data_IF_103580435222
#
_entry.id   IF_103580435222
#
_cell.length_a   1.000
_cell.length_b   1.000
_cell.length_c   1.000
_cell.angle_alpha   90.00
_cell.angle_beta   90.00
_cell.angle_gamma   90.00
#
_symmetry.space_group_name_H-M   'P 1'
#
loop_
_entity.id
_entity.type
_entity.pdbx_description
1 polymer ?
#
# COMPACT_ATOMS: atom_id res chain seq x y z
N UNK A 1 16.92 6.41 -6.05
CA UNK A 1 16.83 7.15 -4.60
C UNK A 1 15.76 7.91 -4.70
N UNK A 2 14.98 8.49 -5.28
CA UNK A 2 14.24 9.49 -4.95
C UNK A 2 12.09 8.16 -4.89
N UNK A 3 12.32 7.50 -5.46
CA UNK A 3 11.38 6.25 -5.53
C UNK A 3 11.24 6.32 -3.78
N UNK A 4 12.34 5.44 -2.86
CA UNK A 4 12.45 5.38 -1.67
C UNK A 4 11.79 6.40 -1.07
N UNK A 5 11.79 7.46 -1.15
CA UNK A 5 11.21 8.66 -0.19
C UNK A 5 9.91 8.72 -0.67
N UNK A 6 9.42 8.81 -1.72
CA UNK A 6 7.83 8.28 -2.01
C UNK A 6 7.20 7.22 -1.51
N UNK A 7 7.82 6.16 -1.29
CA UNK A 7 7.19 5.21 -0.61
C UNK A 7 7.05 5.45 1.09
N UNK A 8 8.65 5.50 1.32
CA UNK A 8 8.69 5.29 2.94
C UNK A 8 7.88 6.63 3.56
N UNK A 9 8.32 7.41 2.61
CA UNK A 9 7.70 9.13 3.53
C UNK A 9 6.20 9.14 3.89
N UNK A 10 5.21 8.86 3.08
CA UNK A 10 4.56 8.59 3.47
C UNK A 10 3.92 7.49 5.21
N UNK A 11 4.41 6.57 4.73
CA UNK A 11 4.44 5.43 5.66
C UNK A 11 4.78 5.87 7.06
N UNK A 12 5.93 6.31 6.98
CA UNK A 12 6.97 6.97 8.34
C UNK A 12 5.74 8.29 8.91
N UNK A 13 5.18 9.13 8.45
CA UNK A 13 4.21 10.41 8.71
C UNK A 13 2.81 9.17 9.05
N UNK A 14 2.28 8.27 8.51
CA UNK A 14 1.00 8.09 8.98
C UNK A 14 1.58 7.00 10.41
N UNK A 15 2.43 6.40 10.72
CA UNK A 15 2.79 5.56 11.61
C UNK A 15 3.22 6.20 12.85
N UNK A 16 3.75 7.56 12.50
CA UNK A 16 4.36 8.74 13.54
C UNK A 16 3.49 9.78 14.25
N UNK A 17 2.35 9.56 13.20
CA UNK A 17 0.68 10.56 13.70
C UNK A 17 -0.09 9.52 14.39
N UNK A 18 -0.25 8.38 14.42
CA UNK A 18 -0.98 7.34 14.93
C UNK A 18 -0.35 7.20 16.24
N UNK A 19 1.02 7.34 16.33
CA UNK A 19 1.70 6.99 17.48
C UNK A 19 1.43 8.43 18.95
N UNK A 20 2.09 9.53 18.18
CA UNK A 20 2.04 10.74 18.69
C UNK A 20 0.55 10.82 19.17
N UNK A 21 -0.37 10.81 18.14
CA UNK A 21 -1.96 10.62 18.55
C UNK A 21 -2.34 9.74 19.60
N UNK A 22 -1.79 9.01 19.58
CA UNK A 22 -2.15 7.63 20.56
C UNK A 22 -3.48 7.00 20.60
N UNK A 23 -3.73 7.11 18.88
CA UNK A 23 -4.83 6.80 18.65
C UNK A 23 -5.56 5.57 19.58
N UNK A 24 -6.84 5.42 19.45
CA UNK A 24 -7.40 4.22 20.63
C UNK A 24 -7.74 2.79 19.34
N UNK A 25 -7.45 3.10 18.07
CA UNK A 25 -7.76 1.83 17.23
C UNK A 25 -6.68 1.56 16.11
N UNK A 26 -5.14 1.97 16.65
CA UNK A 26 -4.32 2.24 16.17
C UNK A 26 -3.60 0.97 14.51
N UNK A 27 -3.90 -0.38 15.06
CA UNK A 27 -4.02 -1.08 13.90
C UNK A 27 -5.06 -1.12 13.16
N UNK A 28 -6.57 -1.03 13.22
CA UNK A 28 -7.72 -0.40 12.21
C UNK A 28 -6.97 0.59 11.89
N UNK A 29 -7.07 1.77 12.10
CA UNK A 29 -6.33 2.91 11.57
C UNK A 29 -5.33 3.24 10.51
N UNK A 30 -4.25 1.97 10.71
CA UNK A 30 -3.24 2.14 9.82
C UNK A 30 -4.00 1.25 8.21
N UNK A 31 -4.76 0.02 8.78
CA UNK A 31 -5.28 -1.22 7.83
C UNK A 31 -5.80 -0.01 7.17
N UNK A 32 -7.12 0.88 7.45
CA UNK A 32 -8.01 1.38 6.50
C UNK A 32 -7.58 2.64 5.41
N UNK A 33 -6.35 2.65 6.48
CA UNK A 33 -5.32 3.72 5.50
C UNK A 33 -4.45 3.58 4.33
N UNK A 34 -4.18 2.17 4.70
CA UNK A 34 -3.20 0.90 3.59
C UNK A 34 -3.75 0.83 2.60
N UNK A 35 -5.63 0.66 2.76
CA UNK A 35 -6.62 0.58 1.84
C UNK A 35 -6.43 1.37 1.12
N UNK A 36 -7.15 2.36 1.93
CA UNK A 36 -7.32 3.60 0.46
C UNK A 36 -6.06 4.27 -0.29
N UNK A 37 -5.21 3.56 0.62
CA UNK A 37 -3.79 4.47 -0.39
C UNK A 37 -3.27 2.86 -1.49
N UNK A 38 -3.85 1.96 -1.38
CA UNK A 38 -3.39 0.74 -2.23
C UNK A 38 -4.92 1.07 -3.52
N UNK A 39 -5.79 1.64 -3.04
CA UNK A 39 -7.26 2.36 -4.15
C UNK A 39 -6.59 3.46 -4.90
N UNK A 40 -6.49 4.39 -3.94
CA UNK A 40 -5.53 5.19 -4.59
C UNK A 40 -4.57 4.80 -5.76
N UNK A 41 -3.37 3.81 -5.35
CA UNK A 41 -2.51 2.96 -6.18
C UNK A 41 -2.59 2.98 -7.47
N UNK A 42 -3.90 1.67 -7.20
CA UNK A 42 -4.48 1.08 -8.46
C UNK A 42 -4.96 1.93 -9.25
N UNK A 43 -5.96 3.00 -8.70
CA UNK A 43 -6.44 3.92 -9.30
C UNK A 43 -5.24 4.97 -10.41
N UNK A 44 -4.21 5.09 -10.12
CA UNK A 44 -2.91 5.98 -10.35
C UNK A 44 -1.99 4.86 -11.54
N UNK A 45 -2.41 4.00 -11.40
CA UNK A 45 -1.62 3.01 -12.21
C UNK A 45 -3.04 3.15 -13.02
N UNK A 46 -4.05 2.80 -13.61
CA UNK A 46 -5.29 2.96 -14.73
C UNK A 46 -5.24 3.88 -15.32
N UNK A 47 -5.24 4.83 -14.76
CA UNK A 47 -5.15 6.39 -15.53
C UNK A 47 -3.54 6.41 -16.39
N UNK A 48 -3.24 6.56 -15.46
CA UNK A 48 -1.22 6.53 -15.68
C UNK A 48 -0.62 5.48 -16.79
N UNK A 49 -1.52 4.66 -16.64
CA UNK A 49 -1.19 3.34 -17.72
C UNK A 49 -0.61 3.90 -19.18
N UNK A 50 -1.26 4.84 -20.24
CA UNK A 50 -0.37 5.04 -21.25
C UNK A 50 0.89 5.88 -21.27
N UNK A 51 0.81 6.80 -20.87
CA UNK A 51 2.14 7.08 -20.18
C UNK A 51 3.55 6.09 -19.53
N UNK A 52 3.03 4.96 -19.06
CA UNK A 52 3.65 4.35 -18.06
C UNK A 52 4.93 3.49 -18.82
N UNK A 53 4.69 3.21 -20.27
CA UNK A 53 5.36 2.21 -21.23
C UNK A 53 5.74 3.05 -22.17
N UNK A 54 6.27 2.42 -23.16
CA UNK A 54 7.06 3.11 -24.58
C UNK A 54 6.70 2.23 -25.18
N UNK A 55 5.99 0.58 -24.92
CA UNK A 55 5.25 -0.26 -25.37
C UNK A 55 4.50 -0.74 -24.47
N UNK A 56 3.30 -1.13 -24.84
CA UNK A 56 2.39 -1.64 -23.47
C UNK A 56 2.58 -2.98 -23.00
N UNK A 57 2.77 -3.71 -22.18
CA UNK A 57 3.16 -5.15 -21.33
C UNK A 57 2.28 -6.12 -21.80
N UNK A 58 3.06 -6.62 -22.33
CA UNK A 58 2.71 -8.05 -22.88
C UNK A 58 2.84 -9.37 -21.91
N UNK A 59 1.71 -10.45 -22.22
CA UNK A 59 2.29 -11.63 -21.89
C UNK A 59 3.03 -12.72 -22.39
N UNK A 60 4.42 -13.29 -21.70
CA UNK A 60 5.33 -13.82 -21.94
C UNK A 60 5.00 -15.49 -22.06
N UNK A 61 6.06 -16.30 -22.79
CA UNK A 61 5.68 -17.97 -22.65
C UNK A 61 4.50 -18.60 -23.28
N UNK A 62 3.99 -19.35 -22.58
CA UNK A 62 3.14 -20.15 -23.21
C UNK A 62 1.81 -19.40 -23.02
N UNK A 63 1.77 -18.32 -22.58
CA UNK A 63 0.36 -17.20 -22.84
C UNK A 63 0.96 -16.18 -24.10
N UNK A 64 2.02 -16.28 -24.79
CA UNK A 64 2.23 -15.49 -25.76
C UNK A 64 1.18 -15.40 -26.72
N UNK A 65 0.67 -14.05 -27.30
CA UNK A 65 0.01 -14.34 -28.30
C UNK A 65 -1.62 -15.12 -28.27
N UNK A 66 -1.73 -15.64 -27.46
CA UNK A 66 -3.00 -16.43 -26.80
C UNK A 66 -4.16 -15.69 -26.72
N UNK A 67 -4.29 -14.18 -26.28
CA UNK A 67 -5.26 -13.83 -26.36
C UNK A 67 -5.21 -12.20 -27.03
N UNK A 68 -6.38 -11.80 -27.45
CA UNK A 68 -6.65 -10.26 -28.02
C UNK A 68 -5.56 -9.39 -27.50
N UNK A 69 -5.49 -8.60 -27.85
CA UNK A 69 -4.70 -7.23 -27.31
C UNK A 69 -5.78 -6.42 -26.07
N UNK A 70 -6.71 -6.61 -27.01
CA UNK A 70 -7.91 -5.95 -25.41
C UNK A 70 -7.85 -7.49 -24.30
N UNK A 71 -8.44 -8.14 -24.39
CA UNK A 71 -8.22 -9.11 -23.47
C UNK A 71 -7.07 -9.04 -22.62
N UNK A 72 -5.76 -8.76 -22.86
CA UNK A 72 -4.04 -9.16 -22.87
C UNK A 72 -4.57 -7.63 -21.54
N UNK A 73 -4.45 -6.61 -22.13
CA UNK A 73 -4.62 -5.61 -21.72
C UNK A 73 -5.46 -5.39 -20.15
N UNK A 74 -6.54 -6.11 -20.15
CA UNK A 74 -7.89 -6.11 -19.46
C UNK A 74 -7.34 -6.82 -18.24
N UNK A 75 -6.73 -7.94 -18.13
CA UNK A 75 -6.54 -9.37 -17.37
C UNK A 75 -4.50 -8.44 -16.98
N UNK A 76 -4.06 -7.86 -17.49
CA UNK A 76 -2.33 -7.15 -16.73
C UNK A 76 -3.08 -6.12 -15.74
N UNK A 77 -4.33 -4.88 -16.59
CA UNK A 77 -5.05 -3.75 -15.90
C UNK A 77 -5.71 -4.32 -14.69
N UNK A 78 -6.17 -5.29 -14.38
CA UNK A 78 -6.83 -6.20 -13.07
C UNK A 78 -5.90 -6.32 -11.99
N UNK A 79 -4.83 -7.17 -12.97
CA UNK A 79 -4.15 -7.44 -12.26
C UNK A 79 -3.49 -6.61 -11.03
N UNK A 80 -2.91 -5.31 -12.10
CA UNK A 80 -1.86 -4.07 -11.48
C UNK A 80 -3.07 -3.47 -10.28
N UNK A 81 -4.08 -3.34 -10.66
CA UNK A 81 -5.31 -3.01 -9.62
C UNK A 81 -5.33 -4.31 -8.65
N UNK A 82 -5.64 -5.03 -8.42
CA UNK A 82 -5.75 -5.67 -7.48
C UNK A 82 -4.54 -5.93 -6.61
N UNK A 83 -3.38 -5.93 -7.16
CA UNK A 83 -2.09 -6.12 -6.61
C UNK A 83 -2.18 -4.81 -5.57
N UNK A 84 -2.38 -4.04 -6.21
CA UNK A 84 -1.72 -2.64 -5.37
C UNK A 84 -2.87 -2.46 -4.25
N UNK A 85 -4.49 -2.89 -4.34
CA UNK A 85 -5.40 -2.54 -3.06
C UNK A 85 -4.54 -3.95 -1.72
N UNK A 86 -4.09 -4.99 -2.42
CA UNK A 86 -3.22 -6.29 -1.83
C UNK A 86 -2.20 -5.80 -1.12
N UNK A 87 -1.70 -5.28 -1.84
CA UNK A 87 0.37 -4.37 -1.16
C UNK A 87 -0.26 -3.54 -0.46
N UNK A 88 -1.22 -2.44 -0.48
CA UNK A 88 -2.03 -1.63 0.71
C UNK A 88 -2.52 -2.18 1.99
N UNK A 89 -3.18 -3.19 1.81
CA UNK A 89 -3.93 -3.95 2.70
C UNK A 89 -2.28 -4.70 3.42
N UNK A 90 -1.38 -5.31 3.02
CA UNK A 90 -0.36 -5.38 3.34
C UNK A 90 0.24 -4.48 4.22
N UNK A 91 0.98 -3.65 3.29
CA UNK A 91 1.47 -2.38 4.38
C UNK A 91 0.87 -1.92 5.74
N UNK A 92 -0.63 -1.68 5.41
CA UNK A 92 -1.60 -0.96 6.19
C UNK A 92 -1.06 -1.91 7.57
N UNK A 93 -1.37 -3.76 7.31
CA UNK A 93 -1.32 -4.36 8.63
C UNK A 93 -0.23 -4.30 9.49
N UNK A 94 1.27 -4.76 8.28
CA UNK A 94 1.91 -4.55 8.74
C UNK A 94 2.87 -3.22 9.95
N UNK A 95 2.33 -1.77 9.30
CA UNK A 95 2.60 -0.70 9.92
C UNK A 95 1.71 -0.74 10.93
N UNK A 96 0.61 -1.33 10.93
CA UNK A 96 -0.46 -1.25 12.20
C UNK A 96 -0.38 -2.39 12.86
N UNK A 97 0.71 -3.25 12.85
CA UNK A 97 0.88 -4.00 13.94
C UNK A 97 2.33 -3.35 14.63
N UNK A 98 2.67 -2.62 14.04
CA UNK A 98 4.04 -2.20 14.72
C UNK A 98 3.44 -0.76 15.14
N UNK A 99 2.51 -0.23 15.08
CA UNK A 99 1.38 1.52 15.69
C UNK A 99 0.93 0.60 17.19
N UNK A 100 0.18 -0.24 16.90
CA UNK A 100 0.00 -1.26 17.81
C UNK A 100 0.87 -1.52 18.81
N UNK A 101 1.69 -2.30 18.65
CA UNK A 101 3.10 -2.49 19.48
C UNK A 101 3.56 -1.31 20.26
N UNK A 102 3.86 -0.31 19.43
CA UNK A 102 4.67 0.57 19.92
C UNK A 102 3.35 1.02 20.93
N UNK A 103 2.57 1.76 21.03
CA UNK A 103 1.52 1.84 22.11
C UNK A 103 1.43 1.11 23.39
N UNK A 104 1.41 -0.18 22.82
CA UNK A 104 1.40 -1.21 23.99
C UNK A 104 2.18 -1.10 25.04
N UNK A 105 3.68 -1.18 24.11
CA UNK A 105 4.66 -0.75 24.86
C UNK A 105 5.22 0.52 25.75
N UNK A 106 4.47 1.32 25.24
CA UNK A 106 4.03 2.83 26.03
C UNK A 106 3.39 2.22 27.25
N UNK A 107 2.53 2.23 26.81
CA UNK A 107 1.30 2.31 28.27
C UNK A 107 1.30 1.03 29.25
N UNK A 108 3.03 0.20 28.59
CA UNK A 108 3.19 -0.54 29.60
C UNK A 108 4.41 -0.38 30.66
N UNK A 109 4.87 0.55 30.45
CA UNK A 109 5.39 1.16 31.44
C UNK A 109 5.06 2.12 32.48
N UNK A 110 5.65 2.09 33.53
CA UNK A 110 5.11 2.43 34.84
C UNK A 110 4.94 3.85 34.78
N UNK A 111 4.17 4.69 34.72
CA UNK A 111 4.43 6.10 34.85
C UNK A 111 5.05 6.28 35.93
N UNK A 112 6.10 6.65 36.01
CA UNK A 112 7.21 7.19 37.11
C UNK A 112 6.47 8.42 37.69
N UNK A 113 5.92 8.05 38.59
CA UNK A 113 5.05 8.97 39.72
C UNK A 113 5.67 10.06 39.85
N UNK A 114 5.04 11.32 39.25
CA UNK A 114 5.68 12.60 39.75
C UNK A 114 5.03 13.21 40.57
#
# INVERSE_FOLDING_TARGET
MLNALLVFVPIGVWLGVVVWRELPRPFLTLLVIGLTYGVFVGLAHQLLWPWAFDSPPRLGGNLAGTLSSTAESTVLRLFAFGSSVLTGLGVGALVGLVGWGALRLRGSRPRAAG
#
